data_IF_753084440247
#
_entry.id   IF_753084440247
#
_cell.length_a   1.000
_cell.length_b   1.000
_cell.length_c   1.000
_cell.angle_alpha   90.00
_cell.angle_beta   90.00
_cell.angle_gamma   90.00
#
_symmetry.space_group_name_H-M   'P 1'
#
loop_
_entity.id
_entity.type
_entity.pdbx_description
1 polymer ?
#
# COMPACT_ATOMS: atom_id res chain seq x y z
N UNK A 1 -6.76 -1.13 6.43
CA UNK A 1 -5.78 0.80 7.00
C UNK A 1 -6.08 1.26 5.18
N UNK A 2 -6.42 2.71 5.57
CA UNK A 2 -6.56 3.90 5.11
C UNK A 2 -5.57 4.85 4.52
N UNK A 3 -5.21 5.22 3.35
CA UNK A 3 -3.97 6.36 3.42
C UNK A 3 -4.73 6.99 2.10
N UNK A 4 -5.15 8.48 2.08
CA UNK A 4 -4.96 9.38 0.88
C UNK A 4 -4.62 10.90 1.37
N UNK A 5 -4.21 11.32 0.11
CA UNK A 5 -3.52 12.52 0.58
C UNK A 5 -5.02 13.65 0.71
N UNK A 6 -4.83 14.97 1.79
CA UNK A 6 -6.24 15.52 2.00
C UNK A 6 -6.18 16.92 2.04
N UNK A 7 -6.72 17.87 1.37
CA UNK A 7 -5.98 19.56 1.63
C UNK A 7 -6.55 20.06 2.33
N UNK A 8 -5.64 20.54 3.64
CA UNK A 8 -5.95 21.16 4.98
C UNK A 8 -6.54 22.64 4.81
N UNK A 9 -6.76 23.00 3.47
CA UNK A 9 -7.16 24.44 3.62
C UNK A 9 -7.71 24.86 2.41
N UNK A 10 -8.47 26.11 2.71
CA UNK A 10 -9.23 26.42 1.46
C UNK A 10 -8.89 26.55 0.06
N UNK A 11 -7.64 27.06 0.17
CA UNK A 11 -6.76 27.57 -0.76
C UNK A 11 -5.83 26.15 -1.82
N UNK A 12 -5.90 25.06 -0.75
CA UNK A 12 -5.55 24.12 -1.69
C UNK A 12 -3.74 24.08 -1.39
N UNK A 13 -3.05 25.37 -0.45
CA UNK A 13 -2.01 25.29 -0.72
C UNK A 13 -0.83 24.12 0.90
N UNK A 14 -1.86 23.95 1.52
CA UNK A 14 -1.57 22.82 2.60
C UNK A 14 -2.02 21.72 2.24
N UNK A 15 -1.53 20.79 1.94
CA UNK A 15 -1.58 19.34 2.06
C UNK A 15 -1.29 18.10 3.34
N UNK A 16 -1.81 17.23 3.76
CA UNK A 16 -0.99 16.48 4.33
C UNK A 16 -1.59 14.85 4.07
N UNK A 17 -1.41 13.70 4.46
CA UNK A 17 -1.16 12.78 4.10
C UNK A 17 -1.56 11.74 5.48
N UNK A 18 -2.32 11.54 6.09
CA UNK A 18 -2.70 10.85 7.02
C UNK A 18 -3.09 9.42 6.63
N UNK A 19 -3.02 8.73 7.56
CA UNK A 19 -2.74 7.40 7.63
C UNK A 19 -3.56 6.75 8.56
N UNK A 20 -4.67 5.96 8.44
CA UNK A 20 -5.68 5.66 9.18
C UNK A 20 -5.95 3.95 8.97
N UNK A 21 -6.38 3.47 10.83
CA UNK A 21 -6.38 2.38 10.93
C UNK A 21 -7.89 2.16 11.49
N UNK A 22 -8.54 1.55 11.24
CA UNK A 22 -9.68 0.46 11.47
C UNK A 22 -9.58 -0.56 11.58
N UNK A 23 -10.44 -0.94 12.57
CA UNK A 23 -10.82 -2.45 12.35
C UNK A 23 -11.43 -2.89 12.19
N UNK A 24 -11.45 -4.14 11.54
CA UNK A 24 -11.90 -4.89 10.08
C UNK A 24 -12.85 -5.99 11.00
N UNK A 25 -13.26 -6.29 12.11
CA UNK A 25 -14.18 -6.46 13.01
C UNK A 25 -15.21 -5.99 13.49
N UNK A 26 -15.12 -4.55 12.80
CA UNK A 26 -16.14 -3.60 13.60
C UNK A 26 -17.75 -3.93 12.92
N UNK A 27 -18.43 -4.03 13.16
CA UNK A 27 -19.79 -4.09 12.33
C UNK A 27 -19.91 -2.73 11.17
N UNK A 28 -20.48 -3.04 10.07
CA UNK A 28 -20.50 -2.64 9.16
C UNK A 28 -21.27 -0.99 8.93
N UNK A 29 -21.90 -0.57 10.04
CA UNK A 29 -23.04 0.37 10.32
C UNK A 29 -21.71 1.16 10.90
N UNK A 30 -21.06 1.09 12.04
CA UNK A 30 -20.26 1.42 12.81
C UNK A 30 -18.80 1.85 12.09
N UNK A 31 -18.17 0.72 10.97
CA UNK A 31 -16.60 0.98 10.56
C UNK A 31 -16.70 2.72 9.66
N UNK A 32 -18.05 3.34 9.51
CA UNK A 32 -17.66 4.81 8.43
C UNK A 32 -17.87 5.91 9.46
N UNK A 33 -18.08 5.75 11.04
CA UNK A 33 -18.22 6.52 12.08
C UNK A 33 -16.49 6.99 12.49
N UNK A 34 -16.67 8.32 12.77
CA UNK A 34 -15.45 8.68 13.07
C UNK A 34 -14.88 8.34 14.70
N UNK A 35 -15.55 7.68 15.50
CA UNK A 35 -15.13 6.79 16.31
C UNK A 35 -14.39 5.58 16.20
N UNK A 36 -14.72 5.20 14.71
CA UNK A 36 -13.75 3.58 14.30
C UNK A 36 -12.95 3.78 13.56
N UNK A 37 -12.42 4.88 13.63
CA UNK A 37 -11.29 5.26 12.96
C UNK A 37 -9.95 5.86 14.06
N UNK A 38 -8.79 5.83 13.92
CA UNK A 38 -8.04 6.65 14.37
C UNK A 38 -6.53 6.39 13.15
N UNK A 39 -6.53 8.06 13.48
CA UNK A 39 -4.78 8.30 12.42
C UNK A 39 -3.48 7.82 13.09
N UNK A 40 -2.89 6.65 12.47
CA UNK A 40 -1.84 6.23 13.56
C UNK A 40 -0.54 7.49 12.61
N UNK A 41 -1.05 8.00 11.57
CA UNK A 41 0.70 8.75 11.37
C UNK A 41 0.48 10.25 9.97
N UNK A 42 1.27 10.53 9.54
CA UNK A 42 1.10 11.35 8.36
C UNK A 42 2.51 11.23 7.49
N UNK A 43 1.93 10.48 6.49
CA UNK A 43 3.18 10.19 5.39
C UNK A 43 4.07 11.67 5.49
N UNK A 44 4.90 11.41 5.15
CA UNK A 44 5.89 13.00 4.69
C UNK A 44 6.00 13.30 3.25
N UNK A 45 5.49 14.46 3.11
CA UNK A 45 5.52 15.37 2.14
C UNK A 45 6.47 16.12 1.45
N UNK A 46 7.35 15.10 0.37
CA UNK A 46 8.55 15.51 -0.12
C UNK A 46 8.86 16.27 -0.99
N UNK A 47 8.58 17.86 -0.87
CA UNK A 47 8.61 19.59 -2.12
C UNK A 47 9.85 19.23 -2.39
N UNK A 48 10.42 18.72 -3.75
CA UNK A 48 11.44 19.44 -4.61
C UNK A 48 11.58 20.08 -5.55
N UNK A 49 12.48 21.54 -5.91
CA UNK A 49 11.98 21.83 -6.83
C UNK A 49 12.01 21.58 -8.06
N UNK A 50 12.74 20.34 -8.44
CA UNK A 50 12.68 19.82 -9.91
C UNK A 50 11.81 18.31 -9.41
N UNK A 51 10.51 18.35 -9.97
CA UNK A 51 9.31 17.47 -9.84
C UNK A 51 9.61 16.14 -10.15
N UNK A 52 10.01 16.26 -11.68
CA UNK A 52 10.37 15.32 -12.47
C UNK A 52 11.22 14.37 -12.82
N UNK A 53 12.42 14.37 -12.11
CA UNK A 53 13.63 13.35 -11.86
C UNK A 53 13.17 12.40 -11.12
N UNK A 54 13.26 11.20 -11.93
CA UNK A 54 13.52 9.88 -11.68
C UNK A 54 14.10 9.95 -10.35
N UNK A 55 15.37 10.22 -9.51
CA UNK A 55 15.91 10.28 -8.47
C UNK A 55 15.07 10.57 -7.12
N UNK A 56 14.35 12.10 -7.75
CA UNK A 56 12.98 12.18 -6.68
C UNK A 56 11.87 11.52 -6.67
N UNK A 57 11.72 10.99 -7.73
CA UNK A 57 10.24 9.46 -7.44
C UNK A 57 10.99 8.67 -6.91
N UNK A 58 12.34 7.81 -6.76
CA UNK A 58 12.18 6.92 -6.00
C UNK A 58 13.00 7.30 -4.69
N UNK A 59 13.48 8.41 -4.40
CA UNK A 59 13.08 9.23 -3.02
C UNK A 59 11.84 8.98 -2.27
N UNK A 60 11.12 9.83 -2.92
CA UNK A 60 9.76 9.56 -2.73
C UNK A 60 8.87 7.97 -2.27
N UNK A 61 9.17 6.87 -3.22
CA UNK A 61 8.73 5.78 -2.78
C UNK A 61 9.69 5.43 -1.77
N UNK A 62 10.59 5.53 -1.29
CA UNK A 62 11.65 5.12 -0.47
C UNK A 62 11.23 5.48 0.97
N UNK A 63 10.64 6.77 0.52
CA UNK A 63 10.32 7.50 2.30
C UNK A 63 9.03 7.24 2.09
N UNK A 64 8.02 6.43 1.85
CA UNK A 64 6.57 6.10 1.84
C UNK A 64 6.69 4.66 2.24
N UNK A 65 7.72 3.87 1.89
CA UNK A 65 7.68 2.24 1.95
C UNK A 65 8.91 2.54 3.28
N UNK A 66 9.56 3.35 3.95
CA UNK A 66 10.23 3.25 4.95
C UNK A 66 9.05 4.27 6.31
N UNK A 67 8.10 4.79 6.12
CA UNK A 67 7.22 5.50 7.07
C UNK A 67 6.50 4.66 6.89
N UNK A 68 5.65 3.02 5.63
CA UNK A 68 4.74 2.56 5.90
C UNK A 68 5.88 1.03 6.67
N UNK A 69 7.37 0.80 6.63
CA UNK A 69 7.91 -0.17 8.11
C UNK A 69 7.65 0.29 8.77
N UNK A 70 7.93 1.92 9.95
CA UNK A 70 7.95 2.29 10.95
C UNK A 70 6.38 1.94 11.36
N UNK A 71 5.10 2.08 10.80
CA UNK A 71 4.16 2.12 11.23
C UNK A 71 3.39 0.92 11.26
N UNK A 72 3.96 -0.18 10.61
CA UNK A 72 3.83 -1.41 10.58
C UNK A 72 4.70 -2.62 11.48
N UNK A 73 5.79 -2.05 11.67
CA UNK A 73 6.50 -3.07 12.35
C UNK A 73 6.02 -3.50 14.30
N UNK A 74 5.22 -2.70 14.29
CA UNK A 74 4.46 -3.30 15.61
C UNK A 74 3.63 -4.21 15.44
N UNK A 75 3.05 -3.72 14.54
CA UNK A 75 1.79 -4.80 14.21
C UNK A 75 2.55 -6.39 13.83
N UNK A 76 3.70 -6.45 12.75
CA UNK A 76 4.53 -7.83 12.20
C UNK A 76 5.20 -8.10 13.39
N UNK A 77 5.78 -7.54 14.44
CA UNK A 77 6.47 -8.11 16.00
C UNK A 77 5.33 -8.86 16.80
N UNK A 78 3.82 -8.23 16.51
CA UNK A 78 3.36 -8.56 17.72
C UNK A 78 2.04 -9.84 17.01
N UNK A 79 2.27 -10.01 15.74
CA UNK A 79 1.59 -11.40 14.59
C UNK A 79 1.91 -12.90 15.50
N UNK A 80 2.67 -13.08 15.88
CA UNK A 80 3.17 -13.96 16.51
C UNK A 80 2.54 -14.47 17.84
N UNK A 81 3.10 -13.09 18.14
CA UNK A 81 2.95 -13.37 19.99
C UNK A 81 1.44 -13.17 20.94
N UNK A 82 0.80 -12.15 19.67
CA UNK A 82 -0.26 -11.62 20.01
C UNK A 82 -0.15 -10.43 20.98
N UNK A 83 -1.56 -9.73 21.44
CA UNK A 83 -0.84 -8.95 22.72
C UNK A 83 -2.21 -9.01 23.74
N UNK A 84 -1.89 -8.76 24.65
CA UNK A 84 -3.45 -8.80 26.13
C UNK A 84 -3.57 -7.51 26.05
N UNK A 85 -4.98 -7.42 25.42
CA UNK A 85 -5.68 -6.15 25.52
C UNK A 85 -6.53 -6.46 26.49
N UNK A 86 -7.03 -5.33 27.84
CA UNK A 86 -8.16 -5.16 28.77
C UNK A 86 -9.12 -4.58 27.89
N UNK A 87 -10.48 -4.94 27.73
CA UNK A 87 -11.58 -4.86 27.52
C UNK A 87 -12.61 -5.08 28.83
N UNK A 88 -13.00 -3.76 29.11
CA UNK A 88 -13.80 -3.92 30.78
C UNK A 88 -13.30 -4.56 31.48
N UNK A 89 -13.52 -6.02 31.63
CA UNK A 89 -13.08 -6.36 33.13
C UNK A 89 -12.33 -8.01 31.98
N UNK A 90 -12.51 -8.15 31.10
CA UNK A 90 -11.64 -8.78 30.45
C UNK A 90 -10.59 -8.85 30.00
N UNK A 91 -9.38 -9.85 29.93
CA UNK A 91 -8.20 -9.73 29.45
C UNK A 91 -7.84 -10.67 28.41
N UNK A 92 -8.15 -10.11 27.25
CA UNK A 92 -8.20 -11.05 25.83
C UNK A 92 -7.12 -10.81 25.27
N UNK A 93 -6.68 -12.15 24.41
CA UNK A 93 -5.48 -12.35 23.90
C UNK A 93 -5.68 -11.46 22.22
N UNK A 94 -5.53 -10.90 21.92
CA UNK A 94 -5.34 -10.48 20.28
C UNK A 94 -4.00 -10.53 19.31
N UNK A 95 -4.41 -11.12 17.96
CA UNK A 95 -3.34 -11.01 17.17
C UNK A 95 -3.90 -10.32 16.42
N UNK A 96 -2.82 -9.11 15.80
CA UNK A 96 -3.18 -8.01 14.93
C UNK A 96 -2.63 -8.74 13.37
N UNK A 97 -3.04 -8.61 12.42
CA UNK A 97 -3.13 -8.48 10.70
C UNK A 97 -3.58 -7.69 10.16
N UNK A 98 -2.83 -6.72 9.36
CA UNK A 98 -3.85 -6.17 8.34
C UNK A 98 -4.32 -7.17 7.34
N UNK A 99 -5.47 -6.89 7.25
CA UNK A 99 -6.30 -7.81 6.18
C UNK A 99 -6.46 -6.76 4.65
N UNK A 100 -6.49 -5.38 4.94
CA UNK A 100 -6.81 -4.92 3.49
C UNK A 100 -6.15 -3.21 3.70
N UNK A 101 -5.91 -3.20 2.48
CA UNK A 101 -5.56 -1.54 2.44
C UNK A 101 -6.33 -1.16 1.51
N UNK A 102 -6.78 -0.06 1.67
CA UNK A 102 -7.94 0.79 0.72
C UNK A 102 -6.93 1.87 0.37
N UNK A 103 -6.96 2.51 -0.62
CA UNK A 103 -5.96 2.94 -1.55
C UNK A 103 -6.89 3.90 -3.02
N UNK A 104 -6.04 5.16 -3.65
CA UNK A 104 -6.61 4.61 -4.90
C UNK A 104 -5.68 4.62 -5.78
N UNK A 105 -5.52 4.04 -7.36
CA UNK A 105 -4.61 4.01 -8.20
C UNK A 105 -3.18 3.97 -7.99
N UNK A 106 -3.58 5.46 -7.74
CA UNK A 106 -1.85 5.90 -7.67
C UNK A 106 -1.23 5.68 -6.11
N UNK A 107 -1.91 5.83 -5.04
CA UNK A 107 -1.24 5.46 -4.01
C UNK A 107 -0.94 3.71 -3.91
N UNK A 108 -1.92 3.15 -4.62
CA UNK A 108 -1.95 1.52 -4.41
C UNK A 108 -0.77 1.17 -5.67
N UNK A 109 -0.45 2.00 -6.05
CA UNK A 109 1.06 1.93 -7.03
C UNK A 109 2.52 1.57 -5.87
N UNK A 110 2.43 2.86 -5.44
CA UNK A 110 3.22 3.41 -4.24
C UNK A 110 3.11 1.78 -3.70
N UNK A 111 2.20 1.70 -3.04
CA UNK A 111 2.52 0.08 -2.05
C UNK A 111 2.85 -0.65 -2.67
N UNK A 112 2.57 -1.14 -3.96
CA UNK A 112 2.80 -2.02 -4.75
C UNK A 112 4.17 -2.18 -5.21
N UNK A 113 4.91 -0.93 -5.44
CA UNK A 113 6.20 -0.52 -6.19
C UNK A 113 6.07 -0.66 -7.25
N UNK A 114 4.88 -0.12 -8.18
CA UNK A 114 4.83 0.03 -9.16
C UNK A 114 4.61 0.89 -10.08
N UNK A 115 4.75 0.75 -11.51
CA UNK A 115 4.32 2.27 -12.01
C UNK A 115 3.05 3.10 -11.76
N UNK A 116 3.15 4.16 -11.80
CA UNK A 116 1.46 4.89 -11.44
C UNK A 116 0.88 4.70 -12.99
N UNK A 117 1.68 5.20 -14.05
CA UNK A 117 1.57 5.52 -15.37
C UNK A 117 0.92 4.03 -16.29
N UNK A 118 -0.33 4.60 -16.92
CA UNK A 118 -1.32 3.48 -17.36
C UNK A 118 -0.32 2.81 -18.97
N UNK A 119 1.43 3.80 -19.10
CA UNK A 119 1.76 3.80 -20.14
C UNK A 119 2.60 2.34 -20.43
N UNK A 120 2.85 1.72 -19.63
CA UNK A 120 3.73 0.78 -19.35
C UNK A 120 2.95 -0.63 -20.32
N UNK A 121 3.64 -1.52 -20.51
CA UNK A 121 3.21 -2.97 -21.37
C UNK A 121 2.05 -3.50 -20.11
N UNK A 122 2.29 -3.56 -19.16
CA UNK A 122 1.85 -4.10 -17.93
C UNK A 122 2.03 -3.17 -16.66
N UNK A 123 0.98 -2.39 -16.78
CA UNK A 123 0.68 -1.69 -16.55
C UNK A 123 -0.26 -1.55 -14.78
N UNK A 124 -0.70 -2.67 -14.72
CA UNK A 124 -1.51 -2.59 -13.27
C UNK A 124 -0.93 -3.40 -12.31
N UNK A 125 -0.92 -2.93 -10.91
CA UNK A 125 -0.74 -3.04 -9.65
C UNK A 125 -0.92 -4.46 -9.15
N UNK A 126 -1.69 -4.89 -9.52
CA UNK A 126 -2.71 -6.51 -8.80
C UNK A 126 -1.90 -7.39 -9.85
N UNK A 127 -1.85 -7.31 -10.89
CA UNK A 127 -0.91 -8.24 -11.86
C UNK A 127 -0.85 -8.16 -12.75
N UNK A 128 0.46 -9.19 -13.71
CA UNK A 128 1.34 -8.60 -14.92
C UNK A 128 0.32 -8.96 -15.91
N UNK A 129 -1.10 -8.52 -16.56
CA UNK A 129 -1.99 -8.87 -17.72
C UNK A 129 -1.25 -7.92 -18.58
N UNK A 130 -0.89 -7.96 -19.45
CA UNK A 130 -0.81 -6.88 -20.75
C UNK A 130 -2.06 -6.40 -21.09
N UNK A 131 -1.06 -4.73 -20.86
CA UNK A 131 -2.40 -3.83 -21.27
C UNK A 131 -3.36 -3.96 -22.96
N UNK A 132 -2.98 -4.73 -23.67
CA UNK A 132 -3.65 -4.92 -24.91
C UNK A 132 -4.68 -6.08 -24.69
N UNK A 133 -4.89 -6.51 -23.44
CA UNK A 133 -5.80 -7.33 -22.88
C UNK A 133 -6.69 -7.02 -22.07
N UNK A 134 -6.60 -5.65 -21.64
CA UNK A 134 -7.70 -4.72 -20.56
C UNK A 134 -9.15 -4.88 -21.00
N UNK A 135 -9.32 -4.54 -22.79
CA UNK A 135 -10.70 -4.79 -22.94
C UNK A 135 -11.44 -5.90 -23.29
N UNK A 136 -10.50 -6.63 -22.88
CA UNK A 136 -11.05 -8.08 -23.54
C UNK A 136 -12.00 -8.88 -21.54
N UNK A 137 -13.05 -8.54 -22.03
CA UNK A 137 -13.75 -9.06 -20.73
C UNK A 137 -14.09 -10.53 -20.32
N UNK A 138 -14.21 -11.57 -20.81
CA UNK A 138 -14.03 -12.93 -20.98
C UNK A 138 -12.64 -13.58 -21.04
N UNK A 139 -11.60 -12.85 -19.92
CA UNK A 139 -10.50 -13.13 -19.89
C UNK A 139 -9.98 -14.06 -18.91
N UNK A 140 -10.51 -15.66 -18.84
CA UNK A 140 -10.50 -16.96 -17.92
C UNK A 140 -9.50 -16.39 -16.79
N UNK A 141 -10.34 -16.43 -15.92
CA UNK A 141 -9.33 -16.21 -14.41
C UNK A 141 -7.93 -16.97 -14.08
N UNK A 142 -7.79 -18.30 -15.12
CA UNK A 142 -6.53 -19.08 -15.34
C UNK A 142 -5.25 -18.21 -16.16
N UNK A 143 -5.75 -17.06 -16.69
CA UNK A 143 -4.63 -16.35 -17.85
C UNK A 143 -4.37 -14.91 -17.20
N UNK A 144 -4.92 -14.76 -15.69
CA UNK A 144 -4.73 -13.36 -14.95
C UNK A 144 -3.39 -13.82 -13.94
N UNK A 145 -1.83 -13.85 -14.29
CA UNK A 145 -1.15 -13.90 -13.21
C UNK A 145 -1.44 -12.99 -12.25
N UNK A 146 -1.42 -13.22 -11.08
CA UNK A 146 -1.65 -11.69 -9.87
C UNK A 146 0.23 -11.67 -9.67
N UNK A 147 0.29 -10.52 -9.28
CA UNK A 147 1.72 -10.45 -8.61
C UNK A 147 2.14 -10.57 -7.38
N UNK A 148 2.94 -11.55 -7.26
CA UNK A 148 3.68 -11.76 -6.28
C UNK A 148 4.93 -11.35 -5.89
N UNK A 149 5.62 -11.64 -4.75
CA UNK A 149 6.45 -11.44 -4.44
C UNK A 149 7.92 -12.12 -5.10
N UNK A 150 7.43 -13.48 -5.44
CA UNK A 150 8.41 -14.03 -5.90
C UNK A 150 8.66 -13.82 -7.73
N UNK A 151 7.69 -13.59 -8.02
CA UNK A 151 7.70 -13.33 -9.62
C UNK A 151 8.39 -11.22 -9.83
N UNK A 152 7.81 -10.82 -8.84
CA UNK A 152 8.30 -9.56 -8.65
C UNK A 152 10.13 -9.26 -8.96
N UNK A 153 10.55 -10.43 -7.73
CA UNK A 153 12.05 -10.46 -7.73
C UNK A 153 12.49 -11.06 -8.65
N UNK A 154 11.91 -11.96 -9.78
CA UNK A 154 12.52 -12.48 -10.88
C UNK A 154 12.40 -11.49 -11.99
N UNK A 155 11.66 -10.70 -11.92
CA UNK A 155 11.28 -9.50 -12.89
C UNK A 155 12.64 -8.50 -12.44
N UNK A 156 12.96 -8.54 -11.52
CA UNK A 156 14.14 -7.73 -11.17
C UNK A 156 15.47 -8.17 -11.71
N UNK A 157 15.90 -9.40 -11.09
CA UNK A 157 17.13 -10.24 -11.36
C UNK A 157 17.28 -10.03 -13.26
N UNK A 158 15.87 -10.43 -13.58
CA UNK A 158 16.17 -10.27 -15.27
C UNK A 158 16.68 -8.59 -15.93
N UNK A 159 16.03 -8.02 -15.40
CA UNK A 159 16.23 -6.73 -15.68
C UNK A 159 15.23 -6.18 -16.26
N UNK A 160 13.53 -6.75 -16.40
CA UNK A 160 12.84 -6.61 -16.71
C UNK A 160 11.75 -5.47 -16.50
N UNK A 161 11.88 -4.52 -15.44
CA UNK A 161 11.08 -3.86 -14.77
C UNK A 161 10.86 -2.88 -15.46
N UNK A 162 11.43 -2.55 -16.03
CA UNK A 162 10.68 -1.04 -17.65
C UNK A 162 9.40 -2.30 -17.99
N UNK A 163 9.69 -3.62 -18.06
CA UNK A 163 8.71 -4.08 -19.28
C UNK A 163 7.43 -4.47 -18.09
N UNK A 164 7.30 -4.77 -17.47
CA UNK A 164 6.75 -5.01 -16.05
C UNK A 164 6.29 -4.19 -15.20
N UNK A 165 6.60 -2.67 -15.14
CA UNK A 165 6.43 -1.50 -14.55
C UNK A 165 6.41 -1.46 -12.96
N UNK A 166 7.47 -2.09 -12.81
CA UNK A 166 8.04 -2.13 -11.67
C UNK A 166 9.24 -1.33 -10.95
N UNK A 167 9.44 -1.37 -9.62
CA UNK A 167 10.15 -0.01 -9.00
C UNK A 167 11.41 -1.47 -8.49
N UNK A 168 12.45 -1.28 -9.01
CA UNK A 168 13.81 -2.32 -8.05
C UNK A 168 14.45 -1.68 -6.61
N UNK A 169 13.18 -1.46 -5.81
CA UNK A 169 12.98 -1.39 -4.40
C UNK A 169 12.27 -2.07 -3.38
N UNK A 170 12.98 -2.67 -2.35
CA UNK A 170 12.70 -3.51 -1.37
C UNK A 170 11.05 -2.71 -0.82
N UNK A 171 10.27 -4.11 -0.57
CA UNK A 171 8.89 -3.66 -0.63
C UNK A 171 8.58 -4.05 1.24
N UNK A 172 7.59 -3.24 1.77
CA UNK A 172 8.00 -3.13 3.33
C UNK A 172 7.12 -4.60 3.33
N UNK A 173 5.99 -4.64 2.65
CA UNK A 173 4.86 -5.94 2.86
C UNK A 173 5.51 -7.07 2.67
N UNK A 174 6.34 -7.24 1.81
CA UNK A 174 7.25 -8.48 1.52
C UNK A 174 7.37 -9.13 2.15
N UNK A 175 7.44 -9.09 3.89
CA UNK A 175 7.95 -9.89 4.71
C UNK A 175 6.75 -10.06 5.60
N UNK A 176 5.93 -9.27 5.64
CA UNK A 176 4.27 -9.82 6.15
C UNK A 176 3.98 -11.40 5.87
N UNK A 177 3.53 -12.46 6.58
CA UNK A 177 3.37 -13.24 6.94
C UNK A 177 2.52 -14.20 5.84
N UNK A 178 1.50 -12.81 5.50
CA UNK A 178 -0.03 -12.98 4.56
C UNK A 178 -0.23 -12.06 3.61
N UNK A 179 0.93 -11.84 2.98
CA UNK A 179 1.25 -11.22 1.56
C UNK A 179 1.66 -11.91 0.69
#
# INVERSE_FOLDING_TARGET
MYSDSSLCDKLGKTSKHPIYLSLGNIPYERRNKVDAKVIVGYLPIINLRDKNSSTIRLLKLKSFQNSMKIITTPLFEQFESGTYIKILDDTILCTMKISTIIADWLEASSFCLTYSSSSGEHPCHSCITPKIKFNIIDIPSSEIVIHTKDQTLQIIENGLEKKYSVYNLQNTFWNHPYV
#
